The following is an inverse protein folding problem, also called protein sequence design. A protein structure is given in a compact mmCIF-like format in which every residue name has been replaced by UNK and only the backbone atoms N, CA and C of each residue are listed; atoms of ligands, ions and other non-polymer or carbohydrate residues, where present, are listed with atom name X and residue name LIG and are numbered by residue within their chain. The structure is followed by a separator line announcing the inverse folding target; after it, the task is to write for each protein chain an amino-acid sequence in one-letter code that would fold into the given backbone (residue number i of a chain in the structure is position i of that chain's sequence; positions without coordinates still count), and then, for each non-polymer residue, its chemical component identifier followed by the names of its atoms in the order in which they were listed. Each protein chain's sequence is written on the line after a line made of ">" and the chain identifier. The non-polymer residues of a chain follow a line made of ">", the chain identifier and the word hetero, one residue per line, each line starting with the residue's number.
data_IF_859706077646
#
_entry.id   IF_859706077646
#
_cell.length_a   1.000
_cell.length_b   1.000
_cell.length_c   1.000
_cell.angle_alpha   90.00
_cell.angle_beta   90.00
_cell.angle_gamma   90.00
#
_symmetry.space_group_name_H-M   'P 1'
#
loop_
_entity.id
_entity.type
_entity.pdbx_description
1 polymer ?
#
# COMPACT_ATOMS: atom_id res chain seq x y z
N UNK A 1 11.50 -9.64 1.73
CA UNK A 1 12.43 -8.82 3.21
C UNK A 1 13.34 -10.06 3.05
N UNK A 2 14.29 -9.27 3.42
CA UNK A 2 15.96 -9.99 3.95
C UNK A 2 16.02 -11.13 5.06
N UNK A 3 16.83 -12.27 4.54
CA UNK A 3 16.68 -13.12 5.81
C UNK A 3 17.31 -12.59 7.44
N UNK A 4 17.88 -11.60 7.03
CA UNK A 4 18.66 -10.82 7.79
C UNK A 4 17.58 -9.59 8.88
N UNK A 5 16.73 -9.20 7.88
CA UNK A 5 15.62 -8.54 8.63
C UNK A 5 14.44 -9.25 9.45
N UNK A 6 14.42 -10.63 8.78
CA UNK A 6 12.89 -11.38 9.47
C UNK A 6 13.30 -12.18 10.16
N UNK A 7 14.89 -12.42 10.40
CA UNK A 7 15.36 -12.92 11.74
C UNK A 7 15.28 -11.72 13.07
N UNK A 8 15.80 -10.36 12.49
CA UNK A 8 15.03 -9.62 13.91
C UNK A 8 14.09 -9.01 14.09
N UNK A 9 12.87 -9.27 13.46
CA UNK A 9 11.93 -9.00 13.38
C UNK A 9 11.11 -10.47 14.45
N UNK A 10 11.65 -11.14 13.59
CA UNK A 10 11.18 -12.67 15.19
C UNK A 10 11.56 -12.74 16.35
N UNK A 11 13.41 -12.37 16.37
CA UNK A 11 13.45 -12.12 17.62
C UNK A 11 13.09 -10.89 18.64
N UNK A 12 12.63 -9.74 17.98
CA UNK A 12 11.89 -8.48 18.37
C UNK A 12 10.11 -8.84 19.13
N UNK A 13 9.69 -10.01 17.92
CA UNK A 13 8.15 -10.25 18.67
C UNK A 13 8.05 -11.11 19.39
N UNK A 14 9.16 -12.25 19.58
CA UNK A 14 9.34 -13.13 20.57
C UNK A 14 9.56 -12.51 22.46
N UNK A 15 10.74 -11.46 22.24
CA UNK A 15 10.66 -10.74 23.68
C UNK A 15 9.47 -10.26 24.06
N UNK A 16 8.91 -9.75 23.05
CA UNK A 16 7.32 -9.13 23.38
C UNK A 16 6.54 -9.76 23.51
N UNK A 17 6.21 -11.45 23.31
CA UNK A 17 5.51 -12.34 23.66
C UNK A 17 5.49 -12.39 25.24
N UNK A 18 7.13 -12.63 25.58
CA UNK A 18 7.50 -12.81 27.23
C UNK A 18 7.06 -11.77 28.06
N UNK A 19 7.05 -10.74 27.59
CA UNK A 19 7.19 -9.44 28.61
C UNK A 19 5.86 -9.04 28.63
N UNK A 20 5.03 -9.78 28.37
CA UNK A 20 3.59 -9.09 28.20
C UNK A 20 2.50 -8.16 28.53
N UNK A 21 3.23 -7.12 27.35
CA UNK A 21 2.65 -5.91 26.99
C UNK A 21 3.13 -5.06 25.65
N UNK A 22 2.52 -4.34 25.38
CA UNK A 22 3.00 -3.34 24.11
C UNK A 22 4.43 -2.40 24.46
N UNK A 23 5.34 -2.23 23.68
CA UNK A 23 6.38 -1.69 24.06
C UNK A 23 6.04 -0.19 24.61
N UNK A 24 6.80 0.52 25.55
CA UNK A 24 6.32 1.38 25.98
C UNK A 24 6.86 2.56 25.43
N UNK A 25 6.40 3.88 24.98
CA UNK A 25 7.04 5.02 23.98
C UNK A 25 7.76 5.59 24.42
N UNK A 26 8.58 5.65 25.82
CA UNK A 26 9.62 5.81 26.32
C UNK A 26 10.47 4.65 27.28
N UNK A 27 11.56 4.50 26.98
CA UNK A 27 11.86 3.66 28.15
C UNK A 27 12.91 4.44 28.87
N UNK A 28 13.39 3.98 30.18
CA UNK A 28 13.92 4.48 31.09
C UNK A 28 15.03 3.52 31.50
N UNK A 29 16.24 3.74 31.74
CA UNK A 29 17.29 3.19 32.20
C UNK A 29 17.27 1.60 32.50
N UNK A 30 16.83 1.73 34.10
CA UNK A 30 15.97 0.50 34.94
C UNK A 30 15.33 -0.20 33.95
N UNK A 31 14.61 -0.03 33.01
CA UNK A 31 13.87 -0.82 32.09
C UNK A 31 14.95 -1.36 30.38
N UNK A 32 15.37 -0.89 30.17
CA UNK A 32 16.49 -1.15 29.36
C UNK A 32 17.53 -2.00 29.64
N UNK A 33 18.03 -2.04 30.83
CA UNK A 33 19.04 -2.95 31.07
C UNK A 33 18.26 -4.53 31.24
N UNK A 34 17.42 -4.51 31.85
CA UNK A 34 16.69 -5.65 32.39
C UNK A 34 16.62 -6.83 30.54
N UNK A 35 15.60 -5.84 29.74
CA UNK A 35 15.54 -5.93 28.56
C UNK A 35 16.88 -6.42 27.40
N UNK A 36 17.41 -5.75 27.86
CA UNK A 36 18.81 -6.02 26.89
C UNK A 36 19.44 -7.56 27.58
N UNK A 37 19.72 -7.26 28.30
CA UNK A 37 20.64 -8.78 29.28
C UNK A 37 19.58 -9.87 29.01
N UNK A 38 18.38 -9.52 28.85
CA UNK A 38 17.26 -10.99 28.34
C UNK A 38 17.46 -11.75 26.93
N UNK A 39 17.48 -9.95 26.00
CA UNK A 39 17.76 -10.12 24.43
C UNK A 39 18.78 -10.88 23.86
N UNK A 40 20.18 -10.50 24.92
CA UNK A 40 21.58 -11.03 24.91
C UNK A 40 21.87 -12.62 24.99
N UNK A 41 20.58 -12.99 26.17
CA UNK A 41 20.39 -14.32 26.41
C UNK A 41 19.93 -15.04 25.21
N UNK A 42 18.79 -14.76 24.91
CA UNK A 42 17.87 -14.92 23.74
C UNK A 42 18.91 -15.20 22.65
N UNK A 43 19.52 -13.99 22.05
CA UNK A 43 20.16 -14.06 20.96
C UNK A 43 21.37 -15.27 21.24
N UNK A 44 22.30 -15.16 22.45
CA UNK A 44 23.35 -16.21 22.77
C UNK A 44 22.55 -17.61 22.22
N UNK A 45 21.80 -17.91 23.36
CA UNK A 45 20.88 -19.22 22.96
C UNK A 45 20.60 -19.38 21.32
N UNK A 46 20.11 -19.06 20.92
CA UNK A 46 19.41 -19.41 19.11
C UNK A 46 20.61 -18.94 18.55
N UNK A 47 21.86 -18.48 18.70
CA UNK A 47 22.96 -18.78 17.99
C UNK A 47 24.20 -19.81 18.58
N UNK A 48 23.46 -20.46 19.90
CA UNK A 48 24.08 -21.56 20.20
C UNK A 48 23.47 -23.07 19.44
N UNK A 49 21.84 -22.67 18.90
CA UNK A 49 21.55 -23.82 18.60
C UNK A 49 21.66 -23.82 16.73
N UNK A 50 21.87 -22.58 16.03
CA UNK A 50 22.08 -22.71 14.80
C UNK A 50 23.15 -21.70 14.21
N UNK A 51 24.61 -22.22 14.25
CA UNK A 51 26.04 -21.09 14.07
C UNK A 51 26.32 -20.24 12.71
N UNK A 52 25.01 -20.84 12.03
CA UNK A 52 25.29 -19.70 10.88
C UNK A 52 24.88 -18.60 11.39
N UNK A 53 23.80 -18.30 11.88
CA UNK A 53 23.03 -17.06 12.30
C UNK A 53 23.89 -16.12 12.78
N UNK A 54 25.18 -16.54 13.06
CA UNK A 54 26.34 -16.05 13.70
C UNK A 54 26.94 -15.25 12.41
N UNK A 55 26.86 -15.11 11.34
CA UNK A 55 27.35 -14.68 10.47
C UNK A 55 26.09 -13.53 9.76
N UNK A 56 25.25 -13.88 10.00
CA UNK A 56 23.77 -13.42 9.53
C UNK A 56 23.49 -12.32 10.18
N UNK A 57 23.47 -12.12 11.63
CA UNK A 57 23.43 -11.87 12.51
C UNK A 57 24.41 -10.50 13.09
N UNK A 58 25.49 -10.70 12.90
CA UNK A 58 27.06 -10.05 12.98
C UNK A 58 27.49 -10.50 14.89
N UNK A 59 26.64 -11.31 14.88
CA UNK A 59 27.01 -11.39 16.60
C UNK A 59 28.06 -11.39 17.73
N UNK A 60 28.16 -10.79 18.55
CA UNK A 60 29.96 -11.15 18.98
C UNK A 60 29.49 -11.10 20.92
N UNK A 61 29.79 -12.02 21.41
CA UNK A 61 29.84 -11.78 22.78
C UNK A 61 30.16 -11.04 23.71
N UNK A 62 29.04 -10.00 24.39
CA UNK A 62 29.19 -8.22 24.59
C UNK A 62 30.35 -8.70 25.52
N UNK A 63 31.12 -7.87 25.20
CA UNK A 63 32.38 -7.02 26.18
C UNK A 63 31.60 -6.29 27.44
N UNK A 64 32.21 -6.05 28.61
CA UNK A 64 31.30 -5.27 29.79
C UNK A 64 31.74 -3.84 29.27
N UNK A 65 30.39 -3.19 28.31
CA UNK A 65 30.31 -1.84 28.30
C UNK A 65 29.61 -0.73 28.88
N UNK A 66 29.97 -0.15 30.22
CA UNK A 66 28.68 0.33 30.80
C UNK A 66 27.80 1.57 29.76
N UNK A 67 26.71 1.64 30.06
CA UNK A 67 25.52 2.17 29.65
C UNK A 67 26.11 3.66 30.54
N UNK A 68 26.26 5.26 29.86
CA UNK A 68 26.36 5.76 30.31
C UNK A 68 24.98 6.41 31.12
N UNK A 69 25.32 6.78 32.42
CA UNK A 69 24.21 7.54 32.87
C UNK A 69 23.26 8.76 32.73
N UNK A 70 21.69 8.37 32.22
CA UNK A 70 21.69 9.30 32.21
C UNK A 70 20.73 9.67 30.50
N UNK A 71 21.17 8.24 29.50
CA UNK A 71 20.86 8.40 28.90
C UNK A 71 19.67 7.63 28.43
N UNK A 72 18.50 8.09 26.83
CA UNK A 72 17.33 7.78 27.05
C UNK A 72 17.32 7.24 25.25
N UNK A 73 16.55 5.60 24.76
CA UNK A 73 16.54 5.72 23.99
C UNK A 73 15.07 5.28 23.39
N UNK A 74 14.08 6.04 22.35
CA UNK A 74 12.77 5.64 22.18
C UNK A 74 12.81 4.21 21.78
N UNK A 75 11.44 3.31 21.37
CA UNK A 75 11.57 2.24 20.67
C UNK A 75 11.52 1.86 19.32
N UNK A 76 11.44 3.19 19.26
CA UNK A 76 11.34 3.47 17.68
C UNK A 76 13.02 3.34 17.26
N UNK A 77 13.51 4.03 17.67
CA UNK A 77 15.14 4.44 17.92
C UNK A 77 15.88 3.20 17.98
N UNK A 78 15.27 2.63 18.69
CA UNK A 78 15.49 1.24 19.41
C UNK A 78 15.45 0.66 18.02
N UNK A 79 14.32 -0.05 17.73
CA UNK A 79 13.96 -1.06 16.67
C UNK A 79 14.68 -0.72 15.40
N UNK A 80 14.55 0.44 15.12
CA UNK A 80 14.88 1.26 13.53
C UNK A 80 16.76 0.90 13.33
N UNK A 81 17.37 1.44 14.83
CA UNK A 81 18.87 1.14 14.78
C UNK A 81 19.36 -0.38 14.65
N UNK A 82 18.42 -1.38 15.46
CA UNK A 82 18.72 -2.50 15.40
C UNK A 82 18.65 -3.45 13.74
N UNK A 83 17.15 -2.92 13.12
CA UNK A 83 16.72 -3.41 11.95
C UNK A 83 17.67 -3.08 10.43
N UNK A 84 18.15 -1.90 10.83
CA UNK A 84 18.71 -1.13 9.75
C UNK A 84 20.22 -0.94 9.72
N UNK A 85 20.77 -1.56 11.15
CA UNK A 85 22.37 -1.36 11.42
C UNK A 85 23.20 -0.52 11.50
N UNK A 86 22.08 0.82 11.04
CA UNK A 86 22.46 2.23 11.45
C UNK A 86 22.41 2.86 12.20
N UNK A 87 23.11 3.62 12.59
CA UNK A 87 22.45 4.73 13.40
C UNK A 87 22.71 6.77 13.39
N UNK A 88 21.49 6.87 12.70
CA UNK A 88 21.78 8.68 12.56
C UNK A 88 21.95 9.28 13.57
N UNK A 89 21.90 9.03 14.86
CA UNK A 89 21.86 9.86 16.24
C UNK A 89 23.39 10.65 16.22
N UNK A 90 23.47 11.08 17.13
CA UNK A 90 24.62 11.98 17.91
C UNK A 90 25.26 10.94 18.40
N UNK A 91 27.25 10.67 18.35
CA UNK A 91 28.29 9.96 18.79
C UNK A 91 27.17 9.08 20.24
N UNK A 92 27.01 9.30 21.30
CA UNK A 92 25.71 8.64 22.51
C UNK A 92 25.69 7.90 21.81
N UNK A 93 24.31 8.23 20.94
CA UNK A 93 23.04 7.16 20.39
C UNK A 93 23.87 6.31 19.75
N UNK A 94 24.93 6.07 19.02
CA UNK A 94 25.81 5.69 18.10
C UNK A 94 26.83 4.88 18.73
N UNK A 95 27.37 5.00 20.28
CA UNK A 95 28.00 4.44 21.15
C UNK A 95 27.14 3.29 21.34
N UNK A 96 26.15 3.90 22.14
CA UNK A 96 24.96 3.05 22.83
C UNK A 96 24.27 1.91 21.67
N UNK A 97 24.40 1.78 20.88
CA UNK A 97 23.78 0.55 19.79
C UNK A 97 24.59 -0.27 19.38
N UNK A 98 26.13 0.21 19.34
CA UNK A 98 27.54 -0.45 19.28
C UNK A 98 27.36 -1.38 20.60
N UNK A 99 27.51 -0.50 21.59
CA UNK A 99 27.38 -1.31 23.01
C UNK A 99 26.25 -2.33 23.20
N UNK A 100 25.32 -2.33 22.94
CA UNK A 100 24.28 -3.19 22.99
C UNK A 100 23.98 -4.16 21.72
N UNK A 101 25.34 -4.10 20.87
CA UNK A 101 25.49 -4.89 19.97
C UNK A 101 27.22 -5.88 20.26
N UNK A 102 27.38 -5.77 21.25
CA UNK A 102 28.21 -6.08 21.81
C UNK A 102 29.52 -5.88 21.64
N UNK A 103 29.19 -4.15 20.96
CA UNK A 103 30.64 -3.50 20.46
C UNK A 103 31.39 -2.90 21.61
N UNK A 104 32.55 -2.60 21.56
CA UNK A 104 32.61 -0.93 22.39
C UNK A 104 32.63 0.03 21.83
N UNK A 105 32.32 0.28 20.71
CA UNK A 105 32.13 1.97 20.03
C UNK A 105 31.33 1.82 18.60
N UNK A 106 30.67 2.20 18.06
CA UNK A 106 30.30 2.51 17.00
C UNK A 106 31.24 2.47 15.84
N UNK A 107 32.57 3.06 15.74
CA UNK A 107 33.69 2.70 15.44
C UNK A 107 34.13 1.54 15.01
N UNK A 108 34.02 0.51 16.74
CA UNK A 108 34.30 -0.52 16.50
C UNK A 108 33.22 -1.32 15.19
N UNK A 109 32.05 -1.19 16.00
CA UNK A 109 31.28 -2.14 14.82
C UNK A 109 31.61 -1.32 13.26
N UNK A 110 31.46 -0.15 13.11
CA UNK A 110 31.97 -0.23 11.37
C UNK A 110 33.04 -0.55 10.81
N UNK A 111 34.15 -0.69 11.78
CA UNK A 111 34.87 -1.44 10.97
C UNK A 111 34.42 -3.05 11.07
N UNK A 112 34.31 -3.93 11.87
CA UNK A 112 33.87 -4.97 11.63
C UNK A 112 32.92 -5.65 10.11
N UNK A 113 32.01 -4.42 10.39
CA UNK A 113 30.65 -4.42 9.26
C UNK A 113 31.26 -4.23 7.67
N UNK A 114 32.14 -3.77 8.02
CA UNK A 114 33.14 -3.29 6.26
C UNK A 114 33.42 -4.35 6.38
N UNK A 115 34.34 -4.85 6.82
CA UNK A 115 35.42 -6.01 6.35
C UNK A 115 35.04 -6.73 6.18
N UNK A 116 33.33 -7.55 6.25
CA UNK A 116 32.79 -8.44 5.71
C UNK A 116 32.29 -8.43 4.20
N UNK A 117 32.49 -6.96 3.91
CA UNK A 117 31.51 -6.99 2.43
C UNK A 117 32.57 -6.99 1.40
N UNK A 118 33.65 -7.02 1.51
CA UNK A 118 35.06 -7.36 0.69
C UNK A 118 35.59 -8.65 0.88
N UNK A 119 34.52 -9.88 1.07
CA UNK A 119 35.49 -11.56 0.32
C UNK A 119 34.81 -11.62 -0.79
N UNK A 120 35.60 -11.77 -2.14
CA UNK A 120 35.33 -12.38 -2.58
C UNK A 120 34.46 -13.60 -3.51
N UNK A 121 33.04 -13.85 -4.04
CA UNK A 121 32.36 -15.31 -4.13
C UNK A 121 33.40 -16.04 -4.81
N UNK A 122 33.28 -16.97 -4.38
CA UNK A 122 33.51 -18.79 -4.63
C UNK A 122 32.41 -18.82 -5.91
N UNK A 123 32.81 -19.61 -7.39
CA UNK A 123 31.82 -19.51 -8.32
C UNK A 123 31.13 -21.56 -7.49
N UNK A 124 30.03 -21.58 -8.32
CA UNK A 124 28.92 -22.92 -8.06
C UNK A 124 29.59 -24.11 -8.76
N UNK A 125 30.33 -24.74 -8.17
CA UNK A 125 30.23 -26.30 -8.49
C UNK A 125 29.12 -27.08 -9.19
N UNK A 126 28.91 -27.59 -9.89
CA UNK A 126 28.43 -28.35 -11.20
C UNK A 126 27.84 -29.89 -10.65
N UNK A 127 26.74 -29.73 -11.31
CA UNK A 127 25.92 -30.81 -10.68
C UNK A 127 26.93 -32.47 -11.23
N UNK A 128 26.20 -33.25 -10.37
CA UNK A 128 27.13 -34.94 -11.31
C UNK A 128 25.71 -35.27 -10.92
N UNK A 129 24.95 -36.15 -12.34
CA UNK A 129 24.33 -36.61 -12.79
C UNK A 129 25.18 -37.83 -12.95
N UNK A 130 24.56 -39.58 -12.22
CA UNK A 130 24.76 -41.02 -12.33
C UNK A 130 23.37 -41.35 -11.83
N UNK A 131 22.55 -42.39 -12.67
CA UNK A 131 23.06 -43.59 -13.73
C UNK A 131 21.26 -43.85 -14.07
N UNK A 132 21.48 -44.44 -15.90
CA UNK A 132 20.58 -45.93 -16.14
C UNK A 132 19.30 -45.98 -15.94
N UNK A 133 18.47 -45.81 -17.08
CA UNK A 133 18.02 -47.24 -17.52
C UNK A 133 17.61 -47.00 -19.02
N UNK A 134 18.26 -48.04 -19.59
CA UNK A 134 18.14 -47.74 -21.25
C UNK A 134 17.25 -49.18 -21.75
N UNK A 135 16.26 -48.51 -22.65
CA UNK A 135 15.86 -49.59 -23.54
C UNK A 135 15.24 -50.86 -23.94
N UNK A 136 14.12 -51.47 -24.63
CA UNK A 136 14.17 -52.10 -25.82
C UNK A 136 12.55 -52.17 -26.10
N UNK A 137 12.57 -51.71 -27.38
CA UNK A 137 12.03 -52.05 -29.17
C UNK A 137 10.86 -53.11 -28.83
N UNK A 138 10.21 -52.70 -29.82
CA UNK A 138 9.43 -53.13 -30.98
C UNK A 138 7.55 -53.73 -30.73
N UNK A 139 7.60 -53.36 -32.08
CA UNK A 139 6.02 -53.60 -32.99
C UNK A 139 4.86 -54.49 -32.41
N UNK A 140 3.52 -54.38 -32.16
CA UNK A 140 2.71 -55.22 -33.28
C UNK A 140 1.22 -55.04 -32.40
N UNK A 141 0.23 -53.97 -33.59
CA UNK A 141 -0.77 -54.39 -33.53
C UNK A 141 -1.59 -55.72 -34.38
N UNK A 142 -2.56 -56.76 -33.60
CA UNK A 142 -4.01 -56.68 -34.75
C UNK A 142 -5.12 -57.04 -33.64
N UNK A 143 -6.13 -56.43 -33.92
CA UNK A 143 -7.34 -56.80 -34.22
C UNK A 143 -7.80 -58.09 -33.21
N UNK A 144 -9.14 -57.89 -32.52
CA UNK A 144 -10.38 -58.16 -32.58
C UNK A 144 -10.52 -60.16 -32.15
N UNK A 145 -11.58 -60.04 -31.15
CA UNK A 145 -12.48 -60.89 -31.60
C UNK A 145 -13.59 -60.86 -30.10
N UNK A 146 -14.73 -60.65 -30.09
CA UNK A 146 -15.74 -60.75 -28.88
C UNK A 146 -16.40 -62.29 -29.22
N UNK A 147 -17.20 -62.94 -28.41
CA UNK A 147 -17.88 -62.37 -27.54
C UNK A 147 -18.37 -63.59 -26.26
N UNK A 148 -19.16 -63.58 -25.52
CA UNK A 148 -20.13 -63.81 -25.27
C UNK A 148 -20.87 -63.74 -23.50
N UNK A 149 -21.97 -62.67 -23.30
CA UNK A 149 -22.88 -62.77 -22.06
C UNK A 149 -22.37 -63.46 -20.67
N UNK A 150 -22.73 -62.28 -19.87
CA UNK A 150 -24.17 -62.91 -19.20
C UNK A 150 -24.15 -61.71 -17.74
N UNK A 151 -25.53 -61.55 -17.61
CA UNK A 151 -25.81 -61.19 -15.92
C UNK A 151 -26.01 -59.93 -15.54
N UNK A 152 -27.09 -59.15 -15.64
CA UNK A 152 -27.38 -58.16 -14.89
C UNK A 152 -27.40 -58.32 -13.32
N UNK A 153 -26.78 -56.74 -12.35
CA UNK A 153 -27.06 -56.89 -11.07
C UNK A 153 -26.77 -55.37 -11.05
N UNK A 154 -28.09 -54.75 -10.13
CA UNK A 154 -28.16 -53.68 -10.02
C UNK A 154 -26.92 -52.67 -9.11
N UNK A 155 -26.19 -52.44 -9.79
CA UNK A 155 -25.10 -51.89 -8.89
C UNK A 155 -24.69 -50.80 -9.96
N UNK A 156 -24.72 -50.85 -11.17
CA UNK A 156 -24.58 -49.77 -12.12
C UNK A 156 -25.15 -48.26 -11.91
N UNK A 157 -26.74 -48.56 -11.67
CA UNK A 157 -27.54 -47.21 -11.58
C UNK A 157 -27.04 -46.36 -10.42
N UNK A 158 -26.39 -46.94 -9.28
CA UNK A 158 -25.96 -46.22 -8.34
C UNK A 158 -24.48 -45.42 -8.44
N UNK A 159 -23.59 -46.55 -9.26
CA UNK A 159 -22.70 -46.01 -9.39
C UNK A 159 -22.58 -45.21 -10.53
N UNK A 160 -23.47 -44.84 -11.46
CA UNK A 160 -23.66 -43.75 -12.42
C UNK A 160 -24.03 -42.51 -11.62
N UNK A 161 -25.27 -42.68 -10.68
CA UNK A 161 -25.77 -41.57 -9.55
C UNK A 161 -24.72 -40.79 -8.81
N UNK A 162 -23.41 -41.57 -8.30
CA UNK A 162 -22.90 -41.41 -7.35
C UNK A 162 -21.41 -41.05 -7.99
N UNK A 163 -21.35 -41.15 -9.81
CA UNK A 163 -20.44 -41.08 -10.57
C UNK A 163 -20.65 -38.84 -11.05
N UNK A 164 -22.42 -38.96 -11.61
CA UNK A 164 -22.90 -37.58 -12.16
C UNK A 164 -22.90 -36.67 -10.75
N UNK A 165 -22.93 -37.09 -9.52
CA UNK A 165 -23.11 -36.37 -8.32
C UNK A 165 -21.65 -36.13 -7.98
N UNK A 166 -20.42 -37.11 -7.83
CA UNK A 166 -19.26 -36.85 -7.78
C UNK A 166 -19.01 -35.92 -9.07
N UNK A 167 -19.09 -36.19 -10.26
CA UNK A 167 -18.34 -34.88 -11.21
C UNK A 167 -19.60 -33.89 -11.05
N UNK A 168 -20.48 -33.51 -10.47
CA UNK A 168 -20.97 -32.12 -10.31
C UNK A 168 -20.47 -31.45 -9.42
N UNK A 169 -20.69 -32.32 -8.22
CA UNK A 169 -19.35 -31.79 -7.42
C UNK A 169 -17.77 -31.54 -7.22
N UNK A 170 -17.06 -32.10 -8.29
CA UNK A 170 -16.13 -31.93 -8.56
C UNK A 170 -15.90 -30.88 -10.02
N UNK A 171 -16.96 -30.42 -10.75
CA UNK A 171 -17.26 -29.34 -11.54
C UNK A 171 -17.76 -28.01 -10.18
N UNK A 172 -18.16 -28.34 -9.39
CA UNK A 172 -18.12 -27.43 -8.29
C UNK A 172 -17.38 -26.73 -7.60
N UNK A 173 -16.66 -27.74 -7.01
CA UNK A 173 -14.81 -27.74 -6.88
C UNK A 173 -13.81 -27.58 -7.54
N UNK A 174 -14.15 -27.79 -8.95
CA UNK A 174 -12.95 -27.39 -10.13
C UNK A 174 -13.55 -26.26 -11.41
N UNK A 175 -14.59 -25.41 -10.80
CA UNK A 175 -14.59 -24.33 -11.41
C UNK A 175 -13.80 -23.67 -11.20
N UNK A 176 -12.77 -23.12 -12.06
CA UNK A 176 -11.94 -21.96 -11.62
C UNK A 176 -12.77 -20.99 -10.84
N UNK A 177 -12.94 -20.77 -9.49
CA UNK A 177 -12.92 -19.55 -8.77
C UNK A 177 -12.14 -18.62 -9.63
N UNK A 178 -12.32 -18.04 -10.01
CA UNK A 178 -12.01 -16.81 -10.83
C UNK A 178 -12.00 -16.16 -9.70
N UNK A 179 -10.87 -15.72 -8.34
CA UNK A 179 -11.01 -15.08 -7.72
C UNK A 179 -10.37 -14.05 -8.29
N UNK A 180 -11.37 -12.98 -8.56
CA UNK A 180 -11.29 -11.16 -8.63
C UNK A 180 -10.03 -11.35 -8.20
N UNK A 181 -9.39 -10.31 -9.27
CA UNK A 181 -7.98 -10.08 -8.78
C UNK A 181 -7.93 -8.95 -7.41
N UNK A 182 -7.50 -8.99 -6.16
CA UNK A 182 -7.37 -8.70 -5.13
C UNK A 182 -7.15 -7.20 -5.41
N UNK A 183 -8.15 -6.16 -5.06
CA UNK A 183 -7.79 -4.94 -4.96
C UNK A 183 -6.72 -4.40 -4.18
N UNK A 184 -6.00 -3.87 -4.89
CA UNK A 184 -4.88 -3.18 -4.87
C UNK A 184 -5.09 -1.89 -3.99
N UNK A 185 -4.95 -1.48 -2.72
CA UNK A 185 -5.48 -0.07 -2.31
C UNK A 185 -4.03 0.66 -1.99
N UNK A 186 -4.15 1.87 -2.34
CA UNK A 186 -3.20 2.42 -1.84
C UNK A 186 -4.15 3.96 -0.96
N UNK A 187 -3.34 3.89 0.05
CA UNK A 187 -3.61 5.22 0.65
C UNK A 187 -2.57 6.09 1.60
N UNK A 188 -2.90 7.40 2.23
CA UNK A 188 -2.01 8.13 2.81
C UNK A 188 -2.57 8.03 4.05
N UNK A 189 -1.54 8.30 4.69
CA UNK A 189 -1.78 7.87 6.62
C UNK A 189 -1.08 8.75 7.38
N UNK A 190 -1.15 8.70 8.51
CA UNK A 190 -0.03 9.72 9.11
C UNK A 190 1.15 9.76 9.19
N UNK A 191 1.55 8.68 8.82
CA UNK A 191 2.75 7.97 8.75
C UNK A 191 3.42 8.06 7.40
N UNK A 192 2.81 8.26 6.73
CA UNK A 192 3.22 9.11 5.05
C UNK A 192 2.50 7.78 3.72
N UNK A 193 2.76 7.05 2.92
CA UNK A 193 2.02 6.55 2.00
C UNK A 193 1.90 4.38 2.37
N UNK A 194 1.02 4.23 2.15
CA UNK A 194 1.00 2.59 2.63
C UNK A 194 0.06 2.28 1.37
N UNK A 195 0.62 0.65 1.07
CA UNK A 195 -0.56 -0.36 0.42
C UNK A 195 -0.70 -1.18 0.54
N UNK A 196 -2.08 -1.51 0.54
CA UNK A 196 -2.70 -3.29 0.87
C UNK A 196 -3.60 -4.12 -0.28
N UNK A 197 -3.40 -5.15 -0.10
CA UNK A 197 -4.47 -5.72 -0.81
C UNK A 197 -5.99 -5.59 0.18
N UNK A 198 -7.28 -4.91 -0.47
CA UNK A 198 -8.38 -4.62 0.30
C UNK A 198 -8.28 -5.62 1.08
N UNK A 199 -8.15 -7.00 0.88
CA UNK A 199 -8.99 -8.25 1.45
C UNK A 199 -7.88 -9.06 2.43
N UNK A 200 -6.75 -7.93 2.54
CA UNK A 200 -5.78 -8.26 3.48
C UNK A 200 -5.40 -7.40 3.84
N UNK A 201 -5.79 -7.23 5.57
CA UNK A 201 -5.53 -6.58 6.70
C UNK A 201 -4.14 -5.81 7.08
N UNK A 202 -3.07 -6.40 6.13
CA UNK A 202 -1.78 -6.20 6.33
C UNK A 202 -1.25 -4.69 5.60
N UNK A 203 -1.15 -3.59 5.85
CA UNK A 203 -0.43 -2.78 5.35
C UNK A 203 1.18 -2.61 5.25
N UNK A 204 1.49 -2.42 3.94
CA UNK A 204 2.99 -2.15 3.47
C UNK A 204 3.15 -0.94 3.57
N UNK A 205 4.10 -0.12 4.45
CA UNK A 205 4.66 1.54 4.12
C UNK A 205 5.53 1.63 3.11
N UNK A 206 5.06 2.01 2.13
CA UNK A 206 5.98 2.19 1.06
C UNK A 206 6.69 3.69 1.07
N UNK A 207 5.81 4.81 2.06
CA UNK A 207 6.70 5.81 2.04
C UNK A 207 6.69 6.16 3.20
N UNK A 208 7.72 6.29 4.06
CA UNK A 208 7.27 6.91 5.83
C UNK A 208 7.90 8.48 6.24
N UNK A 209 7.59 8.55 7.30
CA UNK A 209 8.16 9.88 7.69
C UNK A 209 7.33 10.89 6.83
N UNK A 210 6.28 11.30 6.22
CA UNK A 210 5.68 12.07 5.61
C UNK A 210 4.72 12.71 5.72
N UNK A 211 4.77 13.96 7.11
CA UNK A 211 3.72 14.74 7.85
C UNK A 211 2.70 15.32 6.55
N UNK A 212 3.11 15.82 5.77
CA UNK A 212 2.30 17.14 5.02
C UNK A 212 1.90 16.62 3.71
N UNK A 213 1.33 15.59 3.23
CA UNK A 213 0.83 14.88 2.10
C UNK A 213 -0.44 14.98 2.27
N UNK A 214 -1.35 15.38 1.17
CA UNK A 214 -2.40 15.80 1.05
C UNK A 214 -3.28 15.53 -0.07
N UNK A 215 -2.65 14.86 -1.26
CA UNK A 215 -2.79 13.93 -2.30
C UNK A 215 -2.02 13.03 -2.74
N UNK A 216 -2.57 12.14 -3.59
CA UNK A 216 -1.72 11.38 -4.64
C UNK A 216 -2.73 10.59 -5.08
N UNK A 217 -1.53 10.02 -6.35
CA UNK A 217 -2.29 9.12 -7.50
C UNK A 217 -1.01 7.97 -8.27
N UNK A 218 -1.57 7.11 -9.10
CA UNK A 218 -0.18 5.58 -9.27
C UNK A 218 -0.94 5.66 -10.94
N UNK A 219 0.34 5.73 -11.16
CA UNK A 219 0.35 4.99 -12.84
C UNK A 219 0.51 3.31 -11.94
N UNK A 220 -0.46 2.30 -12.28
CA UNK A 220 -0.27 0.99 -11.92
C UNK A 220 0.89 0.32 -13.32
N UNK A 221 0.66 1.10 -14.66
CA UNK A 221 1.05 0.06 -15.51
C UNK A 221 2.55 0.76 -15.91
N UNK A 222 2.93 1.81 -15.50
CA UNK A 222 4.36 2.23 -15.11
C UNK A 222 4.99 2.40 -13.88
N UNK A 223 4.20 1.55 -12.89
CA UNK A 223 4.30 1.29 -11.49
C UNK A 223 4.96 2.98 -10.94
N UNK A 224 4.46 3.95 -11.32
CA UNK A 224 4.73 5.15 -10.66
C UNK A 224 3.64 5.92 -9.75
N UNK A 225 3.94 6.26 -8.66
CA UNK A 225 3.82 7.30 -7.41
C UNK A 225 3.75 8.78 -7.23
N UNK A 226 2.81 9.30 -7.68
CA UNK A 226 2.89 10.78 -7.45
C UNK A 226 2.27 11.36 -6.30
N UNK A 227 2.69 12.52 -5.42
CA UNK A 227 2.15 12.30 -4.45
C UNK A 227 2.65 14.52 -4.23
N UNK A 228 1.16 14.73 -3.44
CA UNK A 228 1.40 16.07 -3.54
C UNK A 228 2.13 16.51 -1.98
N UNK A 229 2.92 17.35 -1.93
CA UNK A 229 3.37 17.68 -0.49
C UNK A 229 3.31 19.20 -0.32
N UNK A 230 1.86 19.57 0.79
CA UNK A 230 1.62 20.96 0.81
C UNK A 230 1.73 21.20 2.34
N UNK A 231 2.62 22.00 2.50
CA UNK A 231 3.54 22.66 3.80
C UNK A 231 4.02 24.21 3.26
N UNK A 232 3.62 25.11 4.32
CA UNK A 232 4.24 26.29 4.19
C UNK A 232 5.32 26.50 3.88
N UNK A 233 6.56 25.77 4.30
CA UNK A 233 7.78 25.54 3.77
C UNK A 233 8.01 25.10 2.61
N UNK A 234 9.00 26.05 1.45
CA UNK A 234 9.22 25.96 0.25
C UNK A 234 9.89 24.82 0.10
N UNK A 235 10.73 24.43 1.10
CA UNK A 235 11.96 23.21 1.15
C UNK A 235 10.92 21.95 1.34
N UNK A 236 9.78 22.26 1.36
CA UNK A 236 9.16 20.74 1.28
C UNK A 236 7.79 20.63 0.49
N UNK A 237 7.38 21.93 -0.35
CA UNK A 237 6.26 22.31 -1.40
C UNK A 237 6.35 22.07 -2.85
N UNK A 238 5.67 21.27 -3.05
CA UNK A 238 5.55 20.64 -4.38
C UNK A 238 4.99 19.16 -4.45
N UNK A 239 4.91 18.72 -6.22
CA UNK A 239 4.60 16.94 -6.09
C UNK A 239 6.67 16.37 -6.05
N UNK A 240 6.44 15.24 -5.05
CA UNK A 240 7.56 14.01 -5.46
C UNK A 240 6.43 13.35 -6.42
N UNK A 241 7.63 12.22 -6.52
CA UNK A 241 7.44 10.71 -7.50
C UNK A 241 8.21 9.45 -7.17
N UNK A 242 8.31 8.51 -6.95
CA UNK A 242 9.04 7.49 -7.00
C UNK A 242 8.62 6.60 -7.66
N UNK A 243 9.19 5.47 -8.49
CA UNK A 243 9.01 3.99 -8.85
C UNK A 243 8.55 3.35 -8.02
N UNK A 244 7.38 2.55 -7.63
CA UNK A 244 7.64 1.02 -7.01
C UNK A 244 7.91 -0.01 -7.83
N UNK A 245 8.43 -1.11 -6.66
CA UNK A 245 9.18 -2.57 -7.37
C UNK A 245 7.77 -2.98 -8.16
N UNK A 246 8.18 -3.99 -8.66
CA UNK A 246 6.62 -5.01 -9.38
C UNK A 246 5.47 -5.70 -8.11
N UNK A 247 6.28 -5.65 -6.91
CA UNK A 247 5.22 -5.65 -6.17
C UNK A 247 4.03 -5.09 -5.30
N UNK A 248 4.88 -3.47 -5.52
CA UNK A 248 4.23 -2.83 -5.30
C UNK A 248 4.58 -2.35 -3.69
N UNK A 249 5.46 -3.12 -3.24
CA UNK A 249 5.56 -3.06 -1.84
C UNK A 249 6.77 -2.06 -1.02
N UNK A 250 7.49 -1.64 -2.41
CA UNK A 250 9.01 -0.58 -1.70
C UNK A 250 9.28 0.18 -3.32
N UNK A 251 9.79 1.27 -2.51
CA UNK A 251 10.67 2.36 -3.49
C UNK A 251 11.25 1.64 -4.11
N UNK A 252 11.58 1.50 -5.71
CA UNK A 252 12.88 0.89 -5.81
C UNK A 252 14.21 2.29 -5.64
N UNK A 253 15.22 2.05 -5.17
CA UNK A 253 16.25 2.71 -5.02
C UNK A 253 16.95 3.46 -5.93
N UNK A 254 17.08 4.82 -5.30
CA UNK A 254 17.32 5.80 -6.69
C UNK A 254 16.17 6.25 -7.35
N UNK A 255 15.09 5.95 -7.22
CA UNK A 255 13.79 6.68 -8.22
C UNK A 255 13.30 7.70 -7.67
N UNK A 256 13.16 7.88 -6.22
CA UNK A 256 12.82 8.92 -5.44
C UNK A 256 13.13 10.22 -6.06
N UNK A 257 11.95 10.93 -6.25
CA UNK A 257 12.68 12.56 -6.89
C UNK A 257 11.30 13.90 -5.66
N UNK A 258 12.29 13.62 -5.09
CA UNK A 258 11.67 14.54 -3.91
C UNK A 258 11.62 16.47 -4.84
N UNK A 259 10.36 17.03 -4.62
CA UNK A 259 9.88 18.19 -5.04
C UNK A 259 10.29 18.14 -6.42
N UNK A 260 9.54 16.99 -7.16
CA UNK A 260 10.00 16.95 -8.82
C UNK A 260 9.38 18.19 -9.70
N UNK A 261 8.50 18.66 -8.95
CA UNK A 261 7.57 19.57 -9.69
C UNK A 261 7.46 20.97 -8.59
N UNK A 262 7.68 21.65 -8.67
CA UNK A 262 7.87 23.23 -7.49
C UNK A 262 6.79 24.79 -8.16
N UNK A 263 6.29 23.97 -9.21
CA UNK A 263 5.80 25.37 -9.97
C UNK A 263 4.26 24.97 -9.65
N UNK A 264 4.02 24.70 -8.20
CA UNK A 264 2.70 24.69 -7.72
C UNK A 264 2.81 25.54 -6.15
N UNK A 265 1.40 26.30 -5.98
CA UNK A 265 1.31 26.91 -4.60
C UNK A 265 0.76 26.52 -3.34
N UNK A 266 -0.01 25.41 -3.74
CA UNK A 266 -0.87 24.46 -2.64
C UNK A 266 -1.16 23.20 -3.06
N UNK A 267 -0.36 22.40 -3.64
CA UNK A 267 -1.29 21.10 -4.58
C UNK A 267 -2.03 20.54 -3.84
N UNK A 268 -2.91 19.78 -4.29
CA UNK A 268 -3.98 19.14 -2.94
C UNK A 268 -4.17 18.03 -3.87
N UNK A 269 -5.34 17.50 -4.45
CA UNK A 269 -5.66 16.49 -5.50
C UNK A 269 -4.58 16.18 -6.61
N UNK A 270 -4.51 15.17 -6.89
CA UNK A 270 -3.71 14.75 -8.09
C UNK A 270 -4.04 13.50 -8.92
N UNK A 271 -4.50 14.15 -10.28
CA UNK A 271 -5.05 12.74 -11.10
C UNK A 271 -4.10 12.65 -12.27
N UNK A 272 -3.63 11.10 -12.48
CA UNK A 272 -2.76 10.74 -13.39
C UNK A 272 -3.15 10.47 -15.11
N UNK A 273 -2.83 11.03 -16.04
CA UNK A 273 -3.46 10.45 -17.26
C UNK A 273 -1.84 9.33 -18.08
N UNK A 274 -1.83 8.24 -17.65
CA UNK A 274 -0.95 7.36 -17.79
C UNK A 274 -0.29 7.05 -19.15
N UNK A 275 -1.27 6.66 -20.09
CA UNK A 275 -1.43 6.69 -21.71
C UNK A 275 -0.64 8.15 -22.18
N UNK A 276 -0.34 9.32 -21.64
CA UNK A 276 -0.27 10.57 -22.31
C UNK A 276 1.18 10.85 -21.45
N UNK A 277 1.06 10.01 -19.99
CA UNK A 277 2.33 10.49 -19.17
C UNK A 277 1.88 12.17 -18.87
N UNK A 278 0.92 12.48 -18.58
CA UNK A 278 0.44 13.80 -18.22
C UNK A 278 -0.04 13.35 -16.59
N UNK A 279 -0.05 15.03 -15.40
CA UNK A 279 -0.82 14.77 -14.42
C UNK A 279 -1.69 15.79 -14.11
N UNK A 280 -2.63 15.88 -13.54
CA UNK A 280 -3.47 16.99 -13.29
C UNK A 280 -3.51 17.68 -11.78
N UNK A 281 -2.69 18.27 -10.95
CA UNK A 281 -3.04 18.58 -10.11
C UNK A 281 -3.64 20.07 -9.42
N UNK A 282 -5.00 19.42 -8.39
CA UNK A 282 -5.63 20.95 -8.30
C UNK A 282 -4.62 21.87 -7.20
N UNK A 283 -4.56 22.76 -7.71
CA UNK A 283 -3.74 24.09 -7.01
C UNK A 283 -4.54 24.88 -6.13
N UNK A 284 -5.11 24.73 -4.82
CA UNK A 284 -5.56 24.90 -4.09
C UNK A 284 -5.46 26.53 -3.46
N UNK A 285 -3.71 26.85 -3.81
CA UNK A 285 -3.31 27.87 -3.37
C UNK A 285 -3.60 28.84 -4.28
N UNK A 286 -3.56 28.44 -5.55
CA UNK A 286 -3.21 29.49 -6.73
C UNK A 286 -4.68 29.19 -7.67
N UNK A 287 -5.75 28.74 -7.01
CA UNK A 287 -6.95 28.10 -7.29
C UNK A 287 -6.89 28.16 -9.27
N UNK A 288 -6.34 27.00 -9.63
CA UNK A 288 -5.93 26.28 -10.67
C UNK A 288 -6.02 25.46 -10.91
N UNK A 289 -6.41 24.43 -11.67
CA UNK A 289 -5.71 22.81 -12.21
C UNK A 289 -4.80 22.85 -13.35
N UNK A 290 -3.39 22.55 -12.91
CA UNK A 290 -2.36 22.78 -13.38
C UNK A 290 -2.40 21.33 -13.93
N UNK A 291 -1.68 21.29 -15.26
CA UNK A 291 -1.22 20.10 -16.39
C UNK A 291 0.52 19.94 -16.56
N UNK A 292 1.02 19.12 -15.78
CA UNK A 292 2.37 18.74 -16.36
C UNK A 292 2.45 17.65 -16.77
N UNK A 293 3.41 17.19 -17.19
CA UNK A 293 3.78 16.22 -17.92
C UNK A 293 4.42 15.02 -17.05
N UNK A 294 5.74 14.11 -16.76
CA UNK A 294 5.60 13.35 -16.00
C UNK A 294 7.36 13.95 -15.69
N UNK A 295 7.85 14.11 -16.40
CA UNK A 295 9.04 15.21 -16.19
C UNK A 295 8.94 16.81 -15.78
N UNK A 296 7.94 16.89 -15.23
CA UNK A 296 7.48 18.12 -14.61
C UNK A 296 7.56 19.32 -15.24
N UNK A 297 7.67 19.38 -16.33
CA UNK A 297 7.42 20.70 -17.06
C UNK A 297 5.63 21.09 -17.27
N UNK A 298 5.47 22.40 -16.87
CA UNK A 298 4.25 22.82 -16.87
C UNK A 298 3.50 22.80 -18.17
N UNK A 299 2.63 22.26 -18.99
CA UNK A 299 2.10 22.23 -20.28
C UNK A 299 0.94 22.99 -20.51
N UNK A 300 -0.16 23.15 -19.58
CA UNK A 300 -1.15 23.98 -19.34
C UNK A 300 -1.25 24.73 -17.94
N UNK A 301 -1.89 25.80 -17.65
CA UNK A 301 -2.60 26.01 -16.65
C UNK A 301 -3.78 26.85 -16.31
N UNK A 302 -4.96 26.50 -15.48
CA UNK A 302 -6.29 27.18 -15.75
C UNK A 302 -7.17 26.75 -16.82
N UNK A 303 -6.61 26.19 -17.75
CA UNK A 303 -7.80 25.66 -18.91
C UNK A 303 -8.14 27.17 -19.53
N UNK A 304 -7.55 28.60 -19.65
CA UNK A 304 -7.86 29.78 -19.90
C UNK A 304 -7.95 30.92 -18.58
N UNK A 305 -8.14 30.50 -17.46
CA UNK A 305 -8.35 31.30 -16.37
C UNK A 305 -8.63 30.68 -14.80
N UNK A 306 -8.41 31.89 -13.56
CA UNK A 306 -8.63 31.25 -12.20
C UNK A 306 -9.95 30.80 -12.20
N UNK A 307 -9.96 29.33 -11.48
CA UNK A 307 -11.42 28.89 -11.30
C UNK A 307 -11.80 30.13 -10.02
N UNK A 308 -12.97 29.97 -10.18
CA UNK A 308 -14.04 30.95 -8.82
C UNK A 308 -13.79 30.53 -7.93
N UNK A 309 -13.38 29.23 -7.68
CA UNK A 309 -13.33 28.77 -5.57
C UNK A 309 -12.00 28.09 -5.62
N UNK A 310 -11.60 26.87 -5.16
CA UNK A 310 -10.62 26.96 -3.87
C UNK A 310 -11.02 25.03 -4.66
N UNK A 311 -10.04 24.21 -5.74
CA UNK A 311 -10.12 22.88 -5.81
C UNK A 311 -9.37 22.31 -4.67
N UNK A 312 -9.80 20.92 -4.48
CA UNK A 312 -9.22 20.27 -3.42
C UNK A 312 -8.96 19.00 -4.36
N UNK A 313 -9.90 18.06 -4.45
CA UNK A 313 -9.92 17.24 -5.03
C UNK A 313 -10.05 16.87 -6.52
N UNK A 314 -9.37 16.01 -7.19
CA UNK A 314 -9.32 16.74 -9.03
C UNK A 314 -9.33 14.53 -9.36
N UNK A 315 -10.21 14.58 -9.87
CA UNK A 315 -10.38 13.10 -11.01
C UNK A 315 -10.25 12.91 -12.11
N UNK A 316 -9.52 11.89 -12.86
CA UNK A 316 -9.85 11.96 -13.92
C UNK A 316 -10.70 10.73 -15.09
N UNK A 317 -12.09 11.24 -16.22
CA UNK A 317 -12.57 10.10 -16.64
C UNK A 317 -11.60 10.18 -17.57
N UNK A 318 -10.83 9.43 -17.72
CA UNK A 318 -10.06 9.07 -19.09
C UNK A 318 -11.43 8.65 -20.58
N UNK A 319 -12.01 7.20 -19.91
CA UNK A 319 -13.21 7.08 -21.23
C UNK A 319 -13.92 8.28 -21.58
N UNK A 320 -14.26 9.16 -21.25
CA UNK A 320 -14.87 9.91 -21.46
C UNK A 320 -14.53 11.55 -21.77
N UNK A 321 -13.26 11.39 -21.14
CA UNK A 321 -11.89 12.78 -21.75
C UNK A 321 -12.66 13.89 -20.74
N UNK A 322 -12.97 13.59 -19.64
CA UNK A 322 -13.82 14.65 -18.59
C UNK A 322 -12.73 14.55 -17.84
N UNK A 323 -12.13 16.03 -16.45
CA UNK A 323 -11.86 16.09 -15.38
C UNK A 323 -13.06 16.89 -14.78
N UNK A 324 -13.05 16.08 -13.13
CA UNK A 324 -14.10 16.63 -12.43
C UNK A 324 -13.12 17.19 -11.11
N UNK A 325 -13.86 18.11 -10.21
CA UNK A 325 -12.75 18.80 -9.57
C UNK A 325 -14.07 19.13 -8.27
N UNK A 326 -13.43 18.70 -6.85
CA UNK A 326 -14.44 19.62 -5.82
C UNK A 326 -14.03 21.09 -5.24
N UNK A 327 -14.84 21.44 -5.30
CA UNK A 327 -14.76 23.50 -4.75
C UNK A 327 -15.16 23.13 -3.45
N UNK A 328 -14.02 23.14 -2.25
CA UNK A 328 -14.70 23.60 -1.11
C UNK A 328 -14.45 24.36 -0.46
N UNK A 329 -14.83 25.50 -1.30
CA UNK A 329 -15.22 26.95 -0.53
C UNK A 329 -16.70 26.96 -0.90
N UNK A 330 -16.70 26.73 -2.75
CA UNK A 330 -18.18 26.91 -3.05
C UNK A 330 -19.08 26.25 -2.83
N UNK A 331 -18.71 24.67 -2.27
CA UNK A 331 -19.41 23.63 -2.07
C UNK A 331 -20.18 22.76 -3.25
N UNK A 332 -19.62 22.86 -4.15
CA UNK A 332 -19.81 22.34 -5.70
C UNK A 332 -18.84 21.49 -6.01
N UNK A 333 -19.17 20.68 -7.11
CA UNK A 333 -18.50 20.23 -7.84
C UNK A 333 -18.12 20.41 -9.37
N UNK A 334 -17.54 21.18 -9.74
CA UNK A 334 -16.77 21.30 -11.66
C UNK A 334 -16.38 20.35 -12.35
N UNK A 335 -16.95 20.59 -13.94
CA UNK A 335 -15.71 20.01 -14.75
C UNK A 335 -15.34 20.49 -15.58
N UNK A 336 -14.50 19.84 -16.37
CA UNK A 336 -13.66 20.08 -17.27
C UNK A 336 -14.17 19.40 -18.73
N UNK A 337 -13.93 19.59 -19.90
CA UNK A 337 -14.20 18.84 -20.93
C UNK A 337 -12.24 18.96 -21.49
N UNK A 338 -12.11 18.01 -21.56
CA UNK A 338 -10.69 17.81 -22.57
C UNK A 338 -10.41 17.83 -23.51
N UNK A 339 -11.43 18.16 -24.27
CA UNK A 339 -11.91 17.54 -26.21
C UNK A 339 -11.78 19.19 -26.43
N UNK A 340 -12.58 19.96 -25.57
CA UNK A 340 -13.35 20.94 -25.88
C UNK A 340 -12.47 22.28 -24.76
N UNK A 341 -12.21 21.77 -24.07
CA UNK A 341 -11.30 22.75 -22.65
C UNK A 341 -12.28 23.92 -22.00
N UNK A 342 -13.74 23.19 -22.44
CA UNK A 342 -14.94 24.07 -21.70
C UNK A 342 -14.67 23.50 -20.10
N UNK A 343 -15.00 24.23 -19.11
CA UNK A 343 -15.03 24.95 -18.13
C UNK A 343 -16.31 25.55 -17.28
N UNK A 344 -16.57 23.82 -16.63
CA UNK A 344 -17.89 23.90 -16.03
C UNK A 344 -18.12 23.68 -14.26
N UNK A 345 -17.49 24.68 -13.72
CA UNK A 345 -17.51 25.41 -12.09
C UNK A 345 -18.58 24.63 -11.29
N UNK A 346 -20.07 24.89 -12.35
CA UNK A 346 -21.15 24.78 -11.22
C UNK A 346 -21.96 23.30 -11.74
N UNK A 347 -21.24 22.17 -12.33
CA UNK A 347 -21.74 20.82 -12.72
C UNK A 347 -22.51 20.36 -11.87
N UNK A 348 -22.36 20.12 -10.35
CA UNK A 348 -23.16 19.66 -9.33
C UNK A 348 -22.94 21.13 -8.48
N UNK A 349 -23.88 21.68 -8.51
CA UNK A 349 -24.27 22.95 -7.87
C UNK A 349 -24.43 22.75 -6.36
N UNK A 350 -24.96 21.69 -5.85
CA UNK A 350 -24.58 21.39 -4.26
C UNK A 350 -24.26 20.18 -4.55
N UNK A 351 -23.06 19.99 -3.46
CA UNK A 351 -21.62 18.96 -3.19
C UNK A 351 -21.97 18.50 -1.68
N UNK A 352 -23.08 19.40 -0.81
CA UNK A 352 -22.72 19.54 0.76
C UNK A 352 -22.37 20.11 1.09
N UNK A 353 -21.75 20.45 2.46
CA UNK A 353 -20.36 21.14 2.62
C UNK A 353 -19.40 20.41 3.25
N UNK A 354 -18.43 21.53 2.06
CA UNK A 354 -17.14 20.94 1.98
C UNK A 354 -16.37 19.88 1.19
N UNK A 355 -16.67 19.78 0.15
CA UNK A 355 -16.64 18.68 -0.61
C UNK A 355 -15.41 18.13 -1.16
N UNK A 356 -15.11 17.32 -0.49
CA UNK A 356 -13.56 16.62 -1.51
C UNK A 356 -13.42 15.19 -1.39
N UNK A 357 -12.63 14.44 -1.40
CA UNK A 357 -12.31 12.84 -1.73
C UNK A 357 -13.92 12.28 -2.31
N UNK A 358 -12.75 12.88 -4.36
CA UNK A 358 -13.73 12.64 -5.56
C UNK A 358 -13.19 11.09 -6.10
N UNK A 359 -14.06 10.44 -6.75
CA UNK A 359 -13.98 9.41 -7.49
C UNK A 359 -14.88 9.13 -8.38
N UNK A 360 -14.40 8.57 -9.64
CA UNK A 360 -15.18 8.40 -10.61
C UNK A 360 -15.16 7.18 -11.03
N UNK A 361 -16.27 6.23 -11.72
CA UNK A 361 -17.24 5.08 -12.05
C UNK A 361 -17.14 5.55 -13.69
N UNK A 362 -16.07 5.31 -14.43
CA UNK A 362 -16.62 5.50 -15.89
C UNK A 362 -17.16 4.41 -16.60
N UNK A 363 -17.34 3.36 -15.77
CA UNK A 363 -17.74 1.99 -16.29
C UNK A 363 -19.43 2.24 -16.07
N UNK A 364 -20.02 2.93 -15.15
CA UNK A 364 -21.35 3.11 -14.97
C UNK A 364 -21.68 4.28 -14.56
N UNK A 365 -20.96 5.43 -15.50
CA UNK A 365 -21.03 6.89 -15.55
C UNK A 365 -21.59 7.66 -14.14
N UNK A 366 -20.83 7.13 -13.34
CA UNK A 366 -20.94 7.68 -11.39
C UNK A 366 -20.32 8.38 -11.12
N UNK A 367 -20.40 9.58 -10.49
CA UNK A 367 -19.19 10.56 -9.61
C UNK A 367 -19.92 10.34 -8.10
N UNK A 368 -18.98 9.82 -6.86
CA UNK A 368 -18.92 9.46 -5.84
C UNK A 368 -17.96 10.90 -5.68
N UNK A 369 -18.28 11.47 -4.19
CA UNK A 369 -17.36 12.38 -3.61
C UNK A 369 -17.75 12.55 -1.88
N UNK A 370 -17.24 12.93 -1.08
CA UNK A 370 -17.29 12.94 0.36
C UNK A 370 -17.62 14.33 0.85
N UNK A 371 -18.57 14.34 1.49
CA UNK A 371 -18.45 16.00 2.35
C UNK A 371 -18.91 15.96 3.79
N UNK A 372 -17.14 15.62 4.23
CA UNK A 372 -17.57 15.45 5.75
C UNK A 372 -18.02 16.32 6.81
N UNK A 373 -18.00 18.00 6.22
CA UNK A 373 -18.27 18.51 7.12
C UNK A 373 -20.51 18.86 7.21
N UNK A 374 -20.39 17.88 6.63
CA UNK A 374 -22.30 17.60 6.45
C UNK A 374 -22.48 16.21 6.92
N UNK A 375 -21.45 15.45 6.65
CA UNK A 375 -21.67 14.00 7.11
C UNK A 375 -22.13 13.25 6.35
N UNK A 376 -22.15 13.81 4.66
CA UNK A 376 -22.65 13.17 3.64
C UNK A 376 -21.96 12.43 2.54
N UNK A 377 -21.90 11.40 1.82
CA UNK A 377 -21.46 11.01 0.61
C UNK A 377 -22.73 11.54 -0.58
N UNK A 378 -22.14 12.01 -1.29
CA UNK A 378 -22.43 12.47 -2.55
C UNK A 378 -22.65 11.41 -4.06
N UNK A 379 -23.34 11.04 -4.22
CA UNK A 379 -23.17 10.40 -5.57
C UNK A 379 -24.28 11.17 -7.01
N UNK A 380 -23.65 11.26 -8.08
CA UNK A 380 -24.27 11.90 -8.85
C UNK A 380 -24.01 10.77 -10.40
N UNK A 381 -25.09 10.83 -11.70
CA UNK A 381 -25.27 10.18 -12.82
C UNK A 381 -24.46 11.38 -13.66
N UNK A 382 -23.19 11.12 -14.43
CA UNK A 382 -22.89 11.96 -14.82
C UNK A 382 -22.90 12.25 -16.45
N UNK A 383 -24.41 11.42 -16.89
CA UNK A 383 -24.80 11.81 -18.35
C UNK A 383 -26.00 12.76 -17.58
N UNK A 384 -26.72 12.66 -16.94
CA UNK A 384 -27.98 13.36 -16.52
C UNK A 384 -27.65 14.58 -15.28
N UNK A 385 -26.36 14.68 -15.16
CA UNK A 385 -26.08 15.56 -13.75
C UNK A 385 -26.91 15.18 -12.36
N UNK A 386 -27.68 14.20 -12.09
CA UNK A 386 -28.82 14.10 -11.30
C UNK A 386 -27.74 13.30 -9.99
N UNK A 387 -28.08 14.33 -8.57
CA UNK A 387 -26.79 14.09 -7.76
C UNK A 387 -27.98 14.16 -6.85
N UNK A 388 -27.59 12.80 -5.82
CA UNK A 388 -28.15 13.10 -4.34
C UNK A 388 -26.72 12.58 -3.33
N UNK A 389 -27.21 13.54 -2.06
CA UNK A 389 -26.50 13.11 -0.80
C UNK A 389 -27.15 12.72 0.25
N UNK A 390 -26.58 11.35 0.68
CA UNK A 390 -26.52 10.60 1.30
C UNK A 390 -25.54 10.40 2.80
N UNK A 391 -26.69 10.38 4.17
CA UNK A 391 -26.43 10.55 5.05
C UNK A 391 -25.68 9.59 5.81
N UNK A 392 -24.20 9.41 6.36
CA UNK A 392 -23.06 8.77 7.19
C UNK A 392 -23.38 9.02 8.43
N UNK A 393 -22.92 7.95 9.36
CA UNK A 393 -23.09 8.15 11.03
C UNK A 393 -21.84 9.15 10.72
N UNK A 394 -20.34 8.37 10.26
CA UNK A 394 -19.51 9.29 10.62
C UNK A 394 -18.97 9.91 9.53
N UNK A 395 -18.54 10.90 9.48
CA UNK A 395 -17.60 11.98 8.60
C UNK A 395 -17.00 11.23 7.72
N UNK A 396 -16.61 11.41 6.32
CA UNK A 396 -15.64 10.94 5.20
C UNK A 396 -14.77 11.45 5.04
N UNK A 397 -13.21 11.25 5.12
CA UNK A 397 -13.03 12.22 4.50
C UNK A 397 -12.22 11.57 2.86
N UNK A 398 -11.96 10.50 2.69
CA UNK A 398 -12.00 10.27 0.88
C UNK A 398 -12.82 8.85 0.85
N UNK A 399 -13.28 8.87 -0.69
CA UNK A 399 -13.73 7.72 -1.37
C UNK A 399 -12.88 7.33 -1.96
N UNK A 400 -12.80 6.10 -2.91
CA UNK A 400 -12.41 5.77 -3.80
C UNK A 400 -13.04 4.53 -4.41
N UNK A 401 -13.68 4.41 -5.86
CA UNK A 401 -14.73 3.31 -6.28
C UNK A 401 -13.70 2.44 -6.64
N UNK A 402 -14.22 1.17 -6.73
CA UNK A 402 -13.89 -0.44 -7.86
C UNK A 402 -15.11 -0.12 -8.66
N UNK A 403 -14.90 0.27 -9.90
CA UNK A 403 -16.13 0.36 -10.95
C UNK A 403 -15.93 -1.43 -10.99
N UNK A 404 -15.39 -2.33 -11.52
CA UNK A 404 -15.26 -3.66 -11.99
C UNK A 404 -16.01 -4.52 -10.91
N UNK A 405 -15.78 -4.29 -9.72
CA UNK A 405 -16.46 -5.40 -8.32
C UNK A 405 -17.71 -4.14 -7.68
N UNK A 406 -18.32 -3.33 -8.24
CA UNK A 406 -19.38 -2.21 -7.40
C UNK A 406 -19.13 -1.74 -5.84
N UNK A 407 -17.42 -1.86 -5.35
CA UNK A 407 -17.46 -1.50 -4.58
C UNK A 407 -16.93 -0.05 -4.53
N UNK A 408 -17.48 0.64 -2.77
CA UNK A 408 -16.63 1.73 -2.43
C UNK A 408 -16.19 1.50 -1.42
N UNK A 409 -14.97 1.90 -1.49
CA UNK A 409 -14.12 2.23 -0.10
C UNK A 409 -14.01 3.56 0.29
N UNK A 410 -14.20 3.63 1.65
CA UNK A 410 -13.97 5.00 2.08
C UNK A 410 -13.30 4.93 3.56
N UNK A 411 -12.72 6.26 3.69
CA UNK A 411 -11.67 6.74 5.09
C UNK A 411 -12.50 7.27 5.77
N UNK A 412 -12.55 7.47 7.25
CA UNK A 412 -13.22 7.87 8.32
C UNK A 412 -12.35 9.43 8.63
N UNK A 413 -13.15 10.18 8.12
CA UNK A 413 -12.13 11.60 8.98
C UNK A 413 -12.07 11.53 10.59
N UNK A 414 -10.48 11.84 11.04
CA UNK A 414 -9.99 11.50 12.48
C UNK A 414 -10.04 10.49 12.75
N UNK A 415 -10.29 8.99 12.32
CA UNK A 415 -10.14 8.11 12.73
C UNK A 415 -9.24 7.08 11.89
N UNK A 416 -8.85 5.72 12.49
CA UNK A 416 -7.63 4.82 11.77
C UNK A 416 -8.56 3.89 10.96
N UNK A 417 -9.71 4.28 10.61
CA UNK A 417 -10.82 3.36 10.01
C UNK A 417 -10.84 3.38 8.35
N UNK A 418 -10.65 1.99 7.63
CA UNK A 418 -11.18 2.32 5.93
C UNK A 418 -12.52 1.35 6.18
N UNK A 419 -13.39 1.35 5.58
CA UNK A 419 -14.07 0.32 4.97
C UNK A 419 -14.57 0.22 3.94
N UNK A 420 -15.30 -0.53 3.32
CA UNK A 420 -15.78 -1.07 1.88
C UNK A 420 -17.25 -1.06 2.36
N UNK A 421 -17.99 -0.83 1.36
CA UNK A 421 -19.15 -0.94 1.30
C UNK A 421 -19.69 -1.05 -0.62
N UNK A 422 -21.07 -1.69 -0.83
CA UNK A 422 -21.84 -1.47 -1.65
C UNK A 422 -22.27 -0.70 -2.41
N UNK A 423 -21.95 -0.28 -3.84
CA UNK A 423 -22.37 0.12 -3.87
C UNK A 423 -24.02 -0.37 -4.95
N UNK A 424 -24.98 -0.11 -4.60
CA UNK A 424 -26.23 -1.18 -5.18
C UNK A 424 -26.70 -0.45 -6.63
N UNK A 425 -27.55 1.01 -6.07
CA UNK A 425 -27.72 2.22 -6.82
C UNK A 425 -27.24 3.35 -7.08
N UNK A 426 -27.49 4.12 -8.24
CA UNK A 426 -27.15 5.88 -7.74
C UNK A 426 -28.48 5.93 -6.58
N UNK A 427 -29.32 5.26 -6.38
CA UNK A 427 -30.06 5.47 -5.10
C UNK A 427 -29.94 5.16 -3.58
N UNK A 428 -29.10 4.17 -3.73
CA UNK A 428 -28.18 3.80 -2.51
C UNK A 428 -27.29 3.57 -2.01
N UNK A 429 -25.91 3.80 -1.07
CA UNK A 429 -25.07 3.31 -0.78
C UNK A 429 -25.22 2.28 0.50
N UNK A 430 -25.19 0.91 0.64
CA UNK A 430 -25.06 0.31 1.53
C UNK A 430 -23.38 0.14 2.23
N UNK A 431 -23.53 0.80 3.08
CA UNK A 431 -22.49 0.67 3.76
C UNK A 431 -22.94 -0.78 4.93
N UNK A 432 -22.68 -1.79 4.47
CA UNK A 432 -23.23 -2.58 5.82
C UNK A 432 -22.27 -2.51 6.97
N UNK A 433 -22.92 -1.98 8.07
CA UNK A 433 -22.36 -1.37 9.28
C UNK A 433 -21.85 -2.75 10.31
N UNK A 434 -22.45 -4.07 9.74
CA UNK A 434 -21.92 -5.51 10.19
C UNK A 434 -20.83 -5.82 9.61
N UNK A 435 -20.53 -5.26 8.27
CA UNK A 435 -19.12 -5.61 8.07
C UNK A 435 -17.66 -4.99 8.91
N UNK A 436 -17.30 -5.80 9.15
CA UNK A 436 -15.96 -4.93 10.24
C UNK A 436 -14.76 -3.96 9.27
N UNK A 437 -14.40 -2.81 9.81
CA UNK A 437 -12.93 -2.27 8.92
C UNK A 437 -12.52 -3.11 8.14
N UNK A 438 -11.99 -2.86 6.46
CA UNK A 438 -10.95 -3.33 6.23
C UNK A 438 -9.22 -3.13 6.78
N UNK A 439 -9.47 -1.88 7.28
CA UNK A 439 -7.96 -1.51 8.24
C UNK A 439 -8.29 -0.64 9.22
N UNK A 440 -7.74 -1.13 10.42
CA UNK A 440 -7.13 -0.44 11.87
C UNK A 440 -5.90 -0.93 12.57
N UNK A 441 -5.16 0.16 12.04
CA UNK A 441 -3.23 -0.18 12.54
C UNK A 441 -3.10 1.36 13.03
N UNK A 442 -4.49 1.91 13.57
CA UNK A 442 -3.73 3.20 14.67
C UNK A 442 -3.07 4.41 13.70
N UNK A 443 -3.51 4.60 12.13
CA UNK A 443 -2.92 5.85 11.56
C UNK A 443 -3.93 5.85 11.12
N UNK A 444 -4.39 7.39 10.36
CA UNK A 444 -5.62 7.85 10.16
C UNK A 444 -4.99 8.04 8.52
N UNK A 445 -6.17 7.25 7.94
CA UNK A 445 -5.74 7.12 6.44
C UNK A 445 -7.36 8.56 6.02
N UNK A 446 -6.31 9.16 5.03
CA UNK A 446 -7.60 10.31 4.39
C UNK A 446 -6.98 10.82 3.07
N UNK A 447 -6.32 9.92 2.09
CA UNK A 447 -7.11 9.97 0.78
C UNK A 447 -6.72 8.23 0.29
N UNK A 448 -7.69 7.86 -0.62
CA UNK A 448 -7.64 6.34 -1.15
C UNK A 448 -7.68 6.32 -2.32
N UNK A 449 -6.50 5.36 -3.20
CA UNK A 449 -6.31 5.09 -4.96
C UNK A 449 -6.62 3.64 -4.86
N UNK A 450 -7.47 3.29 -5.75
CA UNK A 450 -7.33 2.24 -6.24
C UNK A 450 -6.24 1.86 -7.49
N UNK A 451 -5.71 0.90 -7.28
CA UNK A 451 -4.52 0.60 -9.15
C UNK A 451 -5.50 -1.10 -9.46
N UNK A 452 -6.15 -0.20 -10.21
CA UNK A 452 -7.28 -1.37 -11.53
C UNK A 452 -5.90 -1.78 -12.58
N UNK A 453 -6.04 -2.80 -12.66
CA UNK A 453 -5.06 -4.08 -13.55
C UNK A 453 -5.65 -3.55 -15.19
#
# INVERSE_FOLDING_TARGET
>A
MSTKTQFWIDVAEHIFKDTGGEPPEKWTKSEIDPFLTYFHQQLQERCAENPALIEVCGWQQPKNGAIPSGSTISYDSFRRIFITGESKGNRTTRNMFAIYMGYQSYDDYGRIAHAKTNTPEVPAIIDIAEEEAEDMEDNRIPVADSPRNAFFKPAIVAVCAILTVGFLIIISISAPTHSLPATLLLFRNDNGIAVMLAEEDLPIQVISNRRYLTGMDYDHKNHLLFWANSNSSESYLGISCARLNSTNSQIIPGSLKDQHIKQVKYPAGIALYPDKEMLFCADYGDSTIKVFNYEGQLLDSAFGNHLPGKPSSVELDIVNQKLYWTDVSNHKIGRIDLLTFEVEPDFISNAGLYPDGLSVDSIHNQLFWASPKSRQIGIADLETQKSKLINVDDPIAAVEVNPVDSLLYCSLLGSDVIRKGLVITPDSVVFDARMPPIYTHGSRPSVLKIALE
#
